data_IF_167792135296
#
_entry.id   IF_167792135296
#
_cell.length_a   1.000
_cell.length_b   1.000
_cell.length_c   1.000
_cell.angle_alpha   90.00
_cell.angle_beta   90.00
_cell.angle_gamma   90.00
#
_symmetry.space_group_name_H-M   'P 1'
#
loop_
_entity.id
_entity.type
_entity.pdbx_description
1 polymer ?
#
# COMPACT_ATOMS: atom_id res chain seq x y z
N UNK A 1 -26.76 -44.86 26.35
CA UNK A 1 -25.25 -45.67 26.10
C UNK A 1 -24.85 -46.00 25.09
N UNK A 2 -23.45 -46.39 24.88
CA UNK A 2 -22.87 -46.78 23.70
C UNK A 2 -22.70 -45.65 22.81
N UNK A 3 -21.49 -45.53 22.37
CA UNK A 3 -19.94 -46.06 22.43
C UNK A 3 -18.97 -45.36 21.57
N UNK A 4 -17.87 -45.14 22.09
CA UNK A 4 -16.80 -44.56 21.61
C UNK A 4 -16.52 -44.76 20.32
N UNK A 5 -15.45 -43.87 19.52
CA UNK A 5 -13.94 -44.00 19.43
C UNK A 5 -13.41 -42.89 18.56
N UNK A 6 -12.30 -42.44 19.17
CA UNK A 6 -11.31 -41.45 18.50
C UNK A 6 -10.09 -41.97 18.03
N UNK A 7 -9.65 -41.91 17.05
CA UNK A 7 -8.34 -42.41 16.67
C UNK A 7 -7.38 -40.69 16.56
N UNK A 8 -6.59 -40.69 17.33
CA UNK A 8 -4.91 -39.53 16.70
C UNK A 8 -4.77 -40.05 15.66
N UNK A 9 -4.14 -39.02 15.00
CA UNK A 9 -3.33 -39.28 13.74
C UNK A 9 -2.38 -38.19 13.83
N UNK A 10 -1.07 -37.64 13.97
CA UNK A 10 0.12 -37.54 14.05
C UNK A 10 0.71 -37.55 12.40
N UNK A 11 1.06 -36.60 12.12
CA UNK A 11 2.10 -36.54 11.09
C UNK A 11 1.90 -35.07 10.65
N UNK A 12 3.49 -34.53 10.42
CA UNK A 12 4.74 -34.69 10.41
C UNK A 12 5.31 -33.47 10.19
N UNK A 13 6.31 -32.84 10.81
CA UNK A 13 7.47 -32.15 10.35
C UNK A 13 7.62 -30.89 8.99
N UNK A 14 7.88 -29.73 9.28
CA UNK A 14 8.39 -28.97 8.26
C UNK A 14 9.57 -28.22 8.96
N UNK A 15 10.77 -28.38 8.63
CA UNK A 15 11.66 -27.80 8.71
C UNK A 15 11.87 -26.52 9.38
N UNK A 16 13.08 -26.38 10.37
CA UNK A 16 13.59 -25.40 10.70
C UNK A 16 14.80 -25.04 9.77
N UNK A 17 14.73 -23.44 9.23
CA UNK A 17 15.78 -22.64 8.90
C UNK A 17 16.42 -22.09 10.00
N UNK A 18 17.69 -22.22 10.34
CA UNK A 18 19.17 -21.93 11.06
C UNK A 18 19.81 -20.24 9.97
N UNK A 19 19.12 -19.64 10.31
CA UNK A 19 20.15 -18.52 10.20
C UNK A 19 21.56 -18.38 10.50
N UNK A 20 22.22 -19.22 10.17
CA UNK A 20 23.74 -18.83 10.22
C UNK A 20 24.37 -17.85 9.34
N UNK A 21 24.68 -16.97 9.57
CA UNK A 21 25.36 -15.53 9.21
C UNK A 21 26.51 -15.65 10.61
N UNK A 22 27.49 -16.13 9.94
CA UNK A 22 29.40 -15.99 10.50
C UNK A 22 29.87 -15.46 9.28
N UNK A 23 30.67 -14.68 8.92
CA UNK A 23 31.81 -14.34 8.58
C UNK A 23 32.48 -13.01 8.60
N UNK A 24 33.13 -12.11 9.23
CA UNK A 24 33.81 -11.35 8.39
C UNK A 24 34.79 -10.89 7.36
N UNK A 25 35.60 -10.05 6.43
CA UNK A 25 36.70 -10.16 6.36
C UNK A 25 37.26 -9.12 6.71
N UNK A 26 38.93 -9.20 7.00
CA UNK A 26 39.50 -8.09 7.42
C UNK A 26 40.36 -7.87 6.37
N UNK A 27 41.11 -6.94 6.49
CA UNK A 27 42.52 -6.39 6.26
C UNK A 27 42.74 -5.43 4.68
N UNK A 28 43.33 -4.29 5.22
CA UNK A 28 43.54 -2.55 4.05
C UNK A 28 44.06 -2.83 3.28
N UNK A 29 44.62 -1.52 2.30
CA UNK A 29 45.43 -0.97 1.87
C UNK A 29 45.09 0.28 1.38
N UNK A 30 46.30 1.35 2.02
CA UNK A 30 45.69 2.55 1.51
C UNK A 30 46.88 2.88 -0.03
N UNK A 31 46.45 3.45 -0.67
CA UNK A 31 47.06 4.96 -1.28
C UNK A 31 46.69 6.24 -1.28
N UNK A 32 47.31 6.93 -1.30
CA UNK A 32 47.24 8.39 -1.58
C UNK A 32 47.06 8.74 -2.95
N UNK A 33 46.47 9.87 -3.26
CA UNK A 33 46.66 10.95 -4.00
C UNK A 33 45.41 12.08 -4.49
N UNK A 34 45.81 12.68 -4.24
CA UNK A 34 45.46 14.17 -4.01
C UNK A 34 45.15 14.47 -5.74
N UNK A 35 43.49 15.05 -5.85
CA UNK A 35 43.10 15.31 -7.25
C UNK A 35 42.03 16.97 -7.10
N UNK A 36 41.99 17.80 -7.59
CA UNK A 36 41.28 19.19 -7.07
C UNK A 36 39.79 19.27 -7.08
N UNK A 37 39.36 20.40 -6.05
CA UNK A 37 37.88 20.66 -6.32
C UNK A 37 36.97 20.90 -7.41
N UNK A 38 36.50 19.94 -8.20
CA UNK A 38 35.78 20.74 -8.99
C UNK A 38 33.85 20.48 -8.39
N UNK A 39 33.81 22.05 -8.36
CA UNK A 39 32.58 22.69 -8.31
C UNK A 39 31.36 21.82 -9.17
N UNK A 40 31.04 21.29 -9.15
CA UNK A 40 29.84 20.63 -9.37
C UNK A 40 28.76 21.04 -9.17
N UNK A 41 28.07 21.92 -9.54
CA UNK A 41 26.87 22.70 -9.46
C UNK A 41 25.69 21.43 -8.83
N UNK A 42 25.66 21.22 -7.80
CA UNK A 42 24.45 20.09 -7.42
C UNK A 42 23.03 20.83 -7.86
N UNK A 43 22.70 20.97 -9.22
CA UNK A 43 20.96 20.93 -9.73
C UNK A 43 21.01 19.96 -8.80
N UNK A 44 20.02 20.07 -7.91
CA UNK A 44 18.90 19.24 -7.45
C UNK A 44 17.88 18.75 -8.36
N UNK A 45 18.13 17.21 -8.86
CA UNK A 45 16.61 17.30 -9.62
C UNK A 45 15.91 17.64 -8.64
N UNK A 46 14.48 18.62 -8.98
CA UNK A 46 13.63 18.60 -8.34
C UNK A 46 12.91 17.63 -9.20
N UNK A 47 12.27 16.64 -7.93
CA UNK A 47 11.35 15.57 -8.82
C UNK A 47 10.37 15.97 -9.77
N UNK A 48 10.40 15.92 -11.15
CA UNK A 48 9.32 16.14 -11.80
C UNK A 48 8.67 15.32 -11.64
N UNK A 49 7.36 15.25 -11.21
CA UNK A 49 5.93 14.56 -10.68
C UNK A 49 6.08 13.93 -11.92
N UNK A 50 6.37 12.19 -12.12
CA UNK A 50 6.55 11.78 -12.87
C UNK A 50 5.11 11.63 -13.79
N UNK A 51 4.84 12.07 -14.75
CA UNK A 51 3.39 11.82 -15.56
C UNK A 51 3.19 10.46 -16.13
N UNK A 52 3.91 9.63 -15.67
CA UNK A 52 3.87 8.38 -16.26
C UNK A 52 2.60 7.50 -16.55
N UNK A 53 2.59 6.64 -17.02
CA UNK A 53 0.97 5.58 -16.80
C UNK A 53 0.62 5.11 -15.74
N UNK A 54 1.44 5.12 -14.86
CA UNK A 54 1.17 4.69 -13.78
C UNK A 54 1.07 5.89 -12.39
N UNK A 55 1.21 7.38 -12.47
CA UNK A 55 1.07 8.24 -11.75
C UNK A 55 2.63 8.40 -11.06
N UNK A 56 2.59 8.63 -9.49
CA UNK A 56 3.62 9.42 -9.04
C UNK A 56 4.30 7.87 -8.30
N UNK A 57 3.98 6.46 -8.64
CA UNK A 57 4.70 5.20 -8.43
C UNK A 57 5.80 4.84 -9.17
N UNK A 58 6.91 4.21 -9.27
CA UNK A 58 7.88 3.48 -9.31
C UNK A 58 7.78 2.67 -10.42
N UNK A 59 6.42 1.93 -10.09
CA UNK A 59 6.08 0.70 -11.04
C UNK A 59 4.74 0.72 -11.30
N UNK A 60 4.45 -0.22 -12.55
CA UNK A 60 2.80 -0.48 -12.23
C UNK A 60 2.69 -1.59 -10.99
N UNK A 61 3.44 -2.32 -10.75
CA UNK A 61 3.09 -3.66 -9.35
C UNK A 61 3.05 -2.34 -8.06
N UNK A 62 3.83 -1.69 -8.15
CA UNK A 62 3.80 -0.57 -7.02
C UNK A 62 2.60 0.23 -6.46
N UNK A 63 2.19 0.55 -7.86
CA UNK A 63 0.58 1.29 -8.73
C UNK A 63 -0.58 0.55 -8.16
N UNK A 64 -0.51 -0.65 -9.07
CA UNK A 64 -1.37 -1.65 -8.54
C UNK A 64 -1.36 -2.23 -7.26
N UNK A 65 -0.25 -2.32 -6.43
CA UNK A 65 -0.36 -2.98 -4.82
C UNK A 65 -1.09 -1.83 -3.96
N UNK A 66 -0.14 -0.45 -4.56
CA UNK A 66 -0.69 0.78 -3.50
C UNK A 66 -2.42 1.44 -3.69
N UNK A 67 -2.45 1.11 -4.88
CA UNK A 67 -4.15 1.07 -5.42
C UNK A 67 -4.92 0.63 -4.73
N UNK A 68 -4.50 -0.88 -5.12
CA UNK A 68 -5.40 -1.69 -4.45
C UNK A 68 -5.73 -1.61 -2.77
N UNK A 69 -5.18 -1.92 -2.58
CA UNK A 69 -4.68 -1.38 -0.86
C UNK A 69 -5.49 -0.09 -0.39
N UNK A 70 -5.32 0.65 -0.92
CA UNK A 70 -5.80 1.73 -0.42
C UNK A 70 -7.55 2.03 -0.80
N UNK A 71 -7.71 1.13 -1.44
CA UNK A 71 -9.18 1.53 -2.01
C UNK A 71 -10.13 0.25 -1.55
N UNK A 72 -9.58 -1.17 -0.93
CA UNK A 72 -9.83 -1.78 0.13
C UNK A 72 -9.76 -1.22 1.00
N UNK A 73 -8.76 -0.55 2.04
CA UNK A 73 -9.08 0.26 3.36
C UNK A 73 -9.84 0.97 3.62
N UNK A 74 -10.25 2.04 2.50
CA UNK A 74 -11.53 2.47 2.38
C UNK A 74 -12.63 1.97 3.37
N UNK A 75 -12.65 0.70 2.54
CA UNK A 75 -14.06 -0.23 2.89
C UNK A 75 -13.95 -0.34 4.90
N UNK A 76 -12.55 -0.21 5.58
CA UNK A 76 -12.51 -0.35 6.73
C UNK A 76 -12.66 0.63 7.87
N UNK A 77 -13.45 1.63 7.03
CA UNK A 77 -13.33 2.96 7.53
C UNK A 77 -14.58 3.14 8.73
N UNK A 78 -15.72 2.41 8.14
CA UNK A 78 -17.11 1.78 8.93
C UNK A 78 -16.29 1.31 10.66
N UNK A 79 -15.71 0.28 10.44
CA UNK A 79 -15.31 -0.35 10.97
C UNK A 79 -13.84 -0.11 12.17
N UNK A 80 -12.94 0.94 11.36
CA UNK A 80 -12.19 1.24 12.72
C UNK A 80 -13.20 2.75 13.43
N UNK A 81 -14.18 3.04 12.88
CA UNK A 81 -14.63 4.39 13.45
C UNK A 81 -15.69 3.67 14.73
N UNK A 82 -16.32 2.01 14.57
CA UNK A 82 -16.88 1.56 15.35
C UNK A 82 -16.41 1.40 16.66
N UNK A 83 -15.04 1.03 15.97
CA UNK A 83 -14.07 0.50 17.47
C UNK A 83 -13.88 1.81 18.15
N UNK A 84 -14.15 3.02 17.76
CA UNK A 84 -13.37 4.03 18.37
C UNK A 84 -11.47 4.45 18.16
N UNK A 85 -11.68 3.43 17.21
CA UNK A 85 -9.77 3.40 16.80
C UNK A 85 -9.43 4.77 16.03
N UNK A 86 -9.66 5.94 16.38
CA UNK A 86 -9.48 7.28 16.05
C UNK A 86 -8.35 7.32 15.39
N UNK A 87 -6.86 6.90 15.92
CA UNK A 87 -5.53 7.27 15.22
C UNK A 87 -5.38 6.53 14.02
N UNK A 88 -5.63 5.17 13.94
CA UNK A 88 -5.57 4.21 12.87
C UNK A 88 -6.95 4.76 11.78
N UNK A 89 -8.02 5.06 11.75
CA UNK A 89 -8.80 6.18 11.27
C UNK A 89 -8.40 7.07 10.75
N UNK A 90 -8.11 7.74 11.44
CA UNK A 90 -7.13 9.18 10.76
C UNK A 90 -5.95 8.93 10.09
N UNK A 91 -5.15 7.73 10.13
CA UNK A 91 -4.15 7.27 9.19
C UNK A 91 -4.50 6.57 7.89
N UNK A 92 -5.60 5.73 8.04
CA UNK A 92 -6.25 5.23 7.06
C UNK A 92 -6.92 6.39 5.78
N UNK A 93 -7.65 7.61 6.72
CA UNK A 93 -7.86 8.81 5.77
C UNK A 93 -6.61 9.54 4.80
N UNK A 94 -5.79 9.52 5.87
CA UNK A 94 -4.73 10.41 5.13
C UNK A 94 -3.91 9.77 4.56
N UNK A 95 -3.29 8.18 4.27
CA UNK A 95 -3.15 7.23 3.20
C UNK A 95 -4.11 7.24 1.86
N UNK A 96 -5.59 7.27 2.27
CA UNK A 96 -6.26 7.31 1.27
C UNK A 96 -6.17 8.28 0.37
N UNK A 97 -6.22 9.88 1.30
CA UNK A 97 -5.97 11.20 -0.20
C UNK A 97 -4.68 11.23 -0.34
N UNK A 98 -3.44 10.99 0.49
CA UNK A 98 -1.79 11.02 -0.70
C UNK A 98 -2.44 9.94 -1.69
N UNK A 99 -2.76 8.63 -1.79
CA UNK A 99 -3.00 7.73 -3.06
C UNK A 99 -3.44 8.96 -4.48
N UNK A 100 -4.57 9.75 -3.60
CA UNK A 100 -5.44 9.70 -4.34
C UNK A 100 -4.69 11.48 -5.15
N UNK A 101 -3.50 11.86 -4.47
CA UNK A 101 -2.60 12.91 -5.52
C UNK A 101 -1.47 12.05 -6.14
N UNK A 102 -1.27 10.91 -6.18
CA UNK A 102 -0.40 9.82 -6.99
C UNK A 102 -1.14 8.98 -7.82
N UNK A 103 -2.13 9.01 -7.89
CA UNK A 103 -2.78 8.24 -8.98
C UNK A 103 -2.49 8.32 -10.07
N UNK A 104 -2.67 7.41 -11.20
CA UNK A 104 -2.48 8.43 -12.49
C UNK A 104 -3.40 9.12 -13.02
N UNK A 105 -3.30 10.00 -14.04
CA UNK A 105 -4.40 10.87 -14.08
C UNK A 105 -6.03 10.30 -14.68
N UNK A 106 -5.70 9.24 -15.63
CA UNK A 106 -7.26 8.78 -15.75
C UNK A 106 -7.88 8.28 -14.66
N UNK A 107 -7.47 7.98 -13.71
CA UNK A 107 -7.41 7.47 -12.20
C UNK A 107 -8.11 8.51 -11.47
N UNK A 108 -7.86 9.97 -11.47
CA UNK A 108 -7.73 10.97 -10.20
C UNK A 108 -8.71 11.38 -9.98
N UNK A 109 -9.40 11.39 -11.12
CA UNK A 109 -10.83 12.03 -10.37
C UNK A 109 -11.57 11.17 -9.47
N UNK A 110 -11.75 9.52 -10.33
CA UNK A 110 -12.79 8.51 -9.73
C UNK A 110 -11.69 8.43 -8.28
N UNK A 111 -10.30 8.04 -8.12
CA UNK A 111 -10.10 7.90 -6.69
C UNK A 111 -10.20 8.87 -5.64
N UNK A 112 -9.85 10.28 -6.40
CA UNK A 112 -10.43 11.21 -5.32
C UNK A 112 -11.84 11.31 -5.03
N UNK A 113 -13.10 10.99 -5.63
CA UNK A 113 -14.38 10.82 -5.91
C UNK A 113 -14.43 9.48 -4.86
N UNK A 114 -14.17 8.33 -4.61
CA UNK A 114 -14.00 7.32 -3.53
C UNK A 114 -13.51 8.08 -2.14
N UNK A 115 -12.59 8.84 -2.10
CA UNK A 115 -11.99 9.36 -1.30
C UNK A 115 -12.72 10.18 -0.25
N UNK A 116 -13.77 11.14 -0.86
CA UNK A 116 -14.57 12.01 -0.53
C UNK A 116 -15.65 11.36 -0.22
N UNK A 117 -16.40 10.05 -0.78
CA UNK A 117 -17.57 9.40 -0.24
C UNK A 117 -17.31 8.51 0.66
N UNK A 118 -16.19 7.94 0.92
CA UNK A 118 -15.66 7.14 1.86
C UNK A 118 -15.16 8.25 3.17
N UNK A 119 -14.52 9.21 3.43
CA UNK A 119 -14.71 10.35 4.21
C UNK A 119 -15.92 10.78 5.00
N UNK A 120 -17.06 11.03 3.56
CA UNK A 120 -18.82 11.32 4.12
C UNK A 120 -19.13 10.45 4.89
N UNK A 121 -19.20 9.26 4.79
CA UNK A 121 -19.21 8.11 5.52
C UNK A 121 -19.14 7.42 6.31
N UNK A 122 -18.30 8.39 7.11
CA UNK A 122 -18.25 8.68 8.72
C UNK A 122 -19.04 9.59 9.18
N UNK A 123 -19.36 10.33 8.79
CA UNK A 123 -20.32 10.94 9.19
C UNK A 123 -22.28 10.82 9.00
N UNK A 124 -21.63 10.06 7.81
CA UNK A 124 -23.22 9.60 7.21
C UNK A 124 -22.91 8.26 6.73
N UNK A 125 -23.36 7.28 7.69
CA UNK A 125 -23.67 6.08 7.43
C UNK A 125 -23.82 5.24 6.35
N UNK A 126 -24.98 6.06 5.94
CA UNK A 126 -25.50 5.84 5.26
C UNK A 126 -24.94 5.63 3.72
N UNK A 127 -23.91 6.14 3.03
CA UNK A 127 -23.10 6.17 2.39
C UNK A 127 -22.87 4.54 2.26
N UNK A 128 -22.42 4.22 2.85
CA UNK A 128 -21.77 2.32 2.95
C UNK A 128 -22.80 1.34 3.02
N UNK A 129 -24.01 1.68 3.32
CA UNK A 129 -25.41 0.96 3.47
C UNK A 129 -26.00 1.42 1.85
N UNK A 130 -25.88 2.01 1.28
CA UNK A 130 -26.88 2.84 0.13
C UNK A 130 -26.55 2.22 -1.21
N UNK A 131 -25.50 1.89 -1.34
CA UNK A 131 -24.42 0.94 -2.39
C UNK A 131 -23.48 2.30 -3.05
N UNK A 132 -23.56 3.44 -2.56
CA UNK A 132 -22.85 4.85 -3.19
C UNK A 132 -21.37 4.33 -2.79
N UNK A 133 -20.84 3.84 -1.59
CA UNK A 133 -19.54 3.90 -2.00
C UNK A 133 -18.88 2.45 -3.19
N UNK A 134 -19.44 1.84 -3.09
CA UNK A 134 -19.93 0.39 -4.35
C UNK A 134 -19.64 0.88 -5.81
N UNK A 135 -20.36 2.49 -5.80
CA UNK A 135 -20.77 3.16 -7.07
C UNK A 135 -19.37 4.24 -6.59
N UNK A 136 -18.74 4.66 -5.85
CA UNK A 136 -17.46 4.83 -5.95
C UNK A 136 -16.45 3.85 -6.25
N UNK A 137 -16.46 2.96 -5.92
CA UNK A 137 -15.28 1.20 -5.86
C UNK A 137 -15.38 1.29 -7.57
N UNK A 138 -16.33 1.35 -8.13
CA UNK A 138 -16.64 0.62 -9.37
C UNK A 138 -15.58 0.97 -10.44
N UNK A 139 -15.06 2.06 -10.75
CA UNK A 139 -14.22 2.53 -11.64
C UNK A 139 -13.03 2.50 -11.06
N UNK A 140 -12.86 2.52 -9.74
CA UNK A 140 -11.34 2.29 -9.52
C UNK A 140 -10.53 0.58 -9.80
N UNK A 141 -11.75 -0.20 -9.36
CA UNK A 141 -12.15 -1.53 -9.53
C UNK A 141 -11.58 -1.81 -10.82
N UNK A 142 -12.43 -1.28 -11.85
CA UNK A 142 -12.19 -1.55 -13.45
C UNK A 142 -11.31 -1.13 -13.66
N UNK A 143 -10.60 -0.28 -13.51
CA UNK A 143 -9.44 0.25 -13.83
C UNK A 143 -8.06 -0.71 -12.83
N UNK A 144 -7.99 -1.26 -11.80
CA UNK A 144 -7.54 -2.28 -11.18
C UNK A 144 -7.32 -3.15 -12.29
N UNK A 145 -8.78 -3.82 -13.00
CA UNK A 145 -8.70 -5.19 -13.80
C UNK A 145 -8.06 -4.78 -15.19
N UNK A 146 -8.30 -3.91 -15.45
CA UNK A 146 -7.88 -3.49 -16.78
C UNK A 146 -5.97 -3.13 -17.11
N UNK A 147 -5.80 -2.70 -15.90
CA UNK A 147 -3.93 -2.63 -15.73
C UNK A 147 -3.13 -3.40 -14.77
N UNK A 148 -3.85 -4.02 -13.69
CA UNK A 148 -3.20 -4.99 -12.66
C UNK A 148 -3.34 -6.36 -13.03
N UNK A 149 -2.61 -6.89 -13.84
CA UNK A 149 -2.31 -8.14 -14.13
C UNK A 149 -1.33 -9.31 -13.54
#
# INVERSE_FOLDING_TARGET
MNNLSRPLTAAALFAALALTACSAPEAGSAPSSSAPATAVATATPTPTKSSGPYGDFSSAAEACTTISQQATGASLFPLSAAQGKTAELEQLKTELSDTAERVPDELKADFAHLNEVAVAGLSDQTVYSSGKFDAAMAPVTGWLAANCK
#
